data_IF_956689462883
#
_entry.id   IF_956689462883
#
_cell.length_a   1.000
_cell.length_b   1.000
_cell.length_c   1.000
_cell.angle_alpha   90.00
_cell.angle_beta   90.00
_cell.angle_gamma   90.00
#
_symmetry.space_group_name_H-M   'P 1'
#
loop_
_entity.id
_entity.type
_entity.pdbx_description
1 polymer ?
#
# COMPACT_ATOMS: atom_id res chain seq x y z
N UNK A 1 16.55 19.40 -2.77
CA UNK A 1 15.67 20.14 -2.08
C UNK A 1 14.48 18.66 -2.21
N UNK A 2 13.56 18.36 -1.20
CA UNK A 2 12.86 17.40 -1.28
C UNK A 2 11.89 17.85 -1.91
N UNK A 3 11.36 16.58 -2.83
CA UNK A 3 9.78 17.34 -3.32
C UNK A 3 8.62 16.62 -2.38
N UNK A 4 7.39 17.95 -2.33
CA UNK A 4 6.76 17.52 -1.58
C UNK A 4 5.52 16.66 -2.55
N UNK A 5 4.92 15.58 -1.93
CA UNK A 5 3.99 14.89 -2.38
C UNK A 5 2.96 14.40 -1.21
N UNK A 6 1.65 14.52 -1.60
CA UNK A 6 0.97 13.66 -0.54
C UNK A 6 -0.58 13.42 -1.02
N UNK A 7 -0.93 12.09 -1.80
CA UNK A 7 -1.73 12.16 -2.53
C UNK A 7 -3.00 10.73 -1.56
N UNK A 8 -3.90 10.94 -1.77
CA UNK A 8 -5.34 10.05 -0.92
C UNK A 8 -6.15 9.54 -1.83
N UNK A 9 -6.43 8.23 -2.15
CA UNK A 9 -7.74 7.88 -3.56
C UNK A 9 -8.36 6.64 -2.33
N UNK A 10 -9.32 6.39 -2.88
CA UNK A 10 -10.31 5.26 -2.48
C UNK A 10 -9.77 4.31 -3.56
N UNK A 11 -10.47 2.57 -3.17
CA UNK A 11 -10.21 2.21 -4.16
C UNK A 11 -11.47 1.66 -3.87
N UNK A 12 -12.05 1.50 -5.42
CA UNK A 12 -13.64 1.55 -5.28
C UNK A 12 -13.68 0.18 -6.36
N UNK A 13 -14.46 -0.49 -6.20
CA UNK A 13 -15.01 -2.01 -6.89
C UNK A 13 -15.66 -1.39 -8.04
N UNK A 14 -16.83 -0.53 -8.26
CA UNK A 14 -17.66 0.02 -9.25
C UNK A 14 -17.10 0.50 -10.38
N UNK A 15 -15.22 1.14 -9.83
CA UNK A 15 -14.17 1.59 -10.83
C UNK A 15 -13.59 0.56 -11.66
N UNK A 16 -14.24 -0.91 -11.43
CA UNK A 16 -13.06 -1.94 -11.62
C UNK A 16 -11.40 -1.90 -11.03
N UNK A 17 -11.50 -1.54 -9.62
CA UNK A 17 -10.48 -1.61 -9.01
C UNK A 17 -10.72 -2.54 -8.00
N UNK A 18 -9.42 -3.38 -7.62
CA UNK A 18 -9.54 -4.35 -6.21
C UNK A 18 -8.51 -4.10 -5.46
N UNK A 19 -9.09 -4.55 -4.46
CA UNK A 19 -8.06 -4.33 -3.18
C UNK A 19 -6.50 -4.90 -2.72
N UNK A 20 -7.19 -6.58 -3.65
CA UNK A 20 -6.04 -7.30 -3.80
C UNK A 20 -5.06 -7.07 -4.88
N UNK A 21 -5.39 -6.44 -6.30
CA UNK A 21 -4.38 -6.10 -7.53
C UNK A 21 -4.10 -4.48 -7.03
N UNK A 22 -4.19 -3.73 -6.15
CA UNK A 22 -4.00 -2.55 -5.62
C UNK A 22 -2.75 -3.29 -5.10
N UNK A 23 -2.84 -3.63 -3.75
CA UNK A 23 -1.74 -4.55 -2.63
C UNK A 23 -0.89 -4.91 -3.50
N UNK A 24 -0.81 -5.92 -4.28
CA UNK A 24 0.16 -6.67 -5.50
C UNK A 24 0.71 -5.56 -6.10
N UNK A 25 0.32 -4.73 -6.79
CA UNK A 25 1.19 -3.32 -7.45
C UNK A 25 1.83 -3.24 -6.35
N UNK A 26 1.57 -2.57 -5.61
CA UNK A 26 2.40 -1.84 -4.68
C UNK A 26 3.18 -2.89 -4.27
N UNK A 27 3.21 -3.96 -3.72
CA UNK A 27 4.12 -4.52 -3.00
C UNK A 27 5.18 -5.26 -3.83
N UNK A 28 4.65 -5.46 -5.45
CA UNK A 28 5.62 -6.11 -6.29
C UNK A 28 5.09 -7.56 -5.76
N UNK A 29 3.97 -8.07 -5.99
CA UNK A 29 3.82 -9.71 -5.52
C UNK A 29 3.05 -10.10 -6.45
N UNK A 30 2.45 -11.25 -6.52
CA UNK A 30 1.59 -12.20 -7.31
C UNK A 30 0.33 -12.75 -6.63
N UNK A 31 -0.53 -11.99 -6.33
CA UNK A 31 -1.89 -12.19 -5.74
C UNK A 31 -3.14 -12.91 -6.40
N UNK A 32 -3.57 -14.02 -5.59
CA UNK A 32 -4.94 -14.64 -6.40
C UNK A 32 -6.19 -14.20 -5.73
N UNK A 33 -7.07 -12.95 -6.27
CA UNK A 33 -8.22 -12.39 -6.29
C UNK A 33 -9.67 -13.33 -5.86
N UNK A 34 -10.07 -14.16 -4.86
CA UNK A 34 -10.63 -14.76 -4.63
C UNK A 34 -12.38 -14.20 -5.06
N UNK A 35 -12.79 -12.87 -4.84
CA UNK A 35 -13.89 -11.87 -5.40
C UNK A 35 -13.86 -12.09 -6.88
N UNK A 36 -13.31 -12.06 -7.62
CA UNK A 36 -13.06 -12.17 -9.46
C UNK A 36 -12.80 -13.34 -10.32
N UNK A 37 -11.96 -13.75 -9.37
CA UNK A 37 -11.03 -15.11 -9.85
C UNK A 37 -10.08 -14.79 -10.32
N UNK A 38 -9.14 -13.42 -10.38
CA UNK A 38 -8.23 -12.91 -11.22
C UNK A 38 -6.99 -13.38 -10.42
N UNK A 39 -5.40 -13.23 -11.19
CA UNK A 39 -4.71 -13.10 -10.38
C UNK A 39 -4.00 -12.03 -11.20
N UNK A 40 -3.08 -11.32 -10.29
CA UNK A 40 -2.68 -10.32 -10.37
C UNK A 40 -0.89 -10.71 -10.16
N UNK A 41 0.11 -10.41 -10.88
CA UNK A 41 1.13 -10.58 -11.10
C UNK A 41 2.32 -9.49 -11.13
N UNK A 42 2.62 -8.69 -10.64
CA UNK A 42 3.74 -7.86 -10.43
C UNK A 42 5.04 -8.02 -9.87
N UNK A 43 5.33 -9.36 -10.10
CA UNK A 43 6.65 -9.57 -9.43
C UNK A 43 7.79 -9.27 -9.99
N UNK A 44 7.72 -9.14 -11.38
CA UNK A 44 8.63 -8.65 -12.45
C UNK A 44 8.48 -6.80 -12.68
N UNK A 45 7.88 -6.30 -11.78
CA UNK A 45 7.90 -5.04 -11.86
C UNK A 45 8.93 -4.33 -10.98
N UNK A 46 9.72 -4.75 -10.64
CA UNK A 46 11.02 -4.24 -9.32
C UNK A 46 10.71 -2.58 -9.03
N UNK A 47 11.39 -2.31 -8.20
CA UNK A 47 11.39 -0.86 -7.71
C UNK A 47 10.81 -0.78 -6.36
N UNK A 48 10.62 -2.11 -5.92
CA UNK A 48 9.60 -2.22 -4.63
C UNK A 48 11.17 -2.23 -3.46
N UNK A 49 11.32 -1.93 -2.59
CA UNK A 49 12.84 -1.75 -1.53
C UNK A 49 12.28 -2.64 -0.31
N UNK A 50 10.85 -2.13 -0.21
CA UNK A 50 10.45 -2.98 1.08
C UNK A 50 8.61 -3.00 0.96
N UNK A 51 8.59 -3.93 1.99
CA UNK A 51 6.76 -3.87 1.86
C UNK A 51 6.83 -4.47 2.90
N UNK A 52 5.68 -4.65 4.07
CA UNK A 52 5.29 -4.41 5.60
C UNK A 52 4.16 -4.53 5.43
N UNK A 53 3.06 -5.35 6.48
CA UNK A 53 1.99 -5.46 6.88
C UNK A 53 2.11 -4.66 8.73
N UNK A 54 1.56 -4.02 9.34
CA UNK A 54 2.02 -3.30 10.07
C UNK A 54 0.80 -3.04 11.31
N UNK A 55 0.96 -3.60 12.21
CA UNK A 55 -0.13 -3.95 13.60
C UNK A 55 0.24 -5.29 13.73
N UNK A 56 -0.30 -5.93 12.60
CA UNK A 56 -0.74 -7.28 12.75
C UNK A 56 0.37 -8.45 11.71
N UNK A 57 0.28 -9.41 11.81
CA UNK A 57 1.69 -10.39 11.10
C UNK A 57 0.06 -11.13 10.30
N UNK A 58 0.08 -10.73 8.70
CA UNK A 58 -1.04 -11.06 7.95
C UNK A 58 0.08 -11.58 6.95
N UNK A 59 -0.65 -12.68 6.20
CA UNK A 59 -0.24 -12.95 4.68
C UNK A 59 -0.92 -11.55 4.17
N UNK A 60 -0.29 -11.27 3.07
CA UNK A 60 -0.94 -10.16 2.42
C UNK A 60 -2.34 -10.73 1.51
N UNK A 61 -2.30 -11.89 0.83
CA UNK A 61 -3.03 -12.37 0.16
C UNK A 61 -4.78 -12.55 1.21
N UNK A 62 -4.15 -13.33 1.97
CA UNK A 62 -5.41 -13.33 3.19
C UNK A 62 -5.47 -12.37 3.46
N UNK A 63 -5.11 -11.15 3.91
CA UNK A 63 -5.24 -9.61 4.33
C UNK A 63 -6.52 -9.11 3.40
N UNK A 64 -5.74 -9.11 2.05
CA UNK A 64 -7.00 -8.27 1.15
C UNK A 64 -7.96 -9.04 0.49
N UNK A 65 -7.93 -10.49 0.83
CA UNK A 65 -8.92 -11.52 0.08
C UNK A 65 -9.79 -11.35 1.33
N UNK A 66 -9.55 -10.91 2.56
CA UNK A 66 -10.77 -10.78 3.30
C UNK A 66 -11.31 -9.49 3.23
N UNK A 67 -10.71 -8.47 2.93
CA UNK A 67 -11.63 -7.16 2.79
C UNK A 67 -12.14 -7.57 1.84
N UNK A 68 -11.72 -7.67 0.25
CA UNK A 68 -12.94 -7.92 -1.04
C UNK A 68 -14.08 -9.44 -0.58
N UNK A 69 -14.03 -9.75 0.56
CA UNK A 69 -15.00 -10.52 0.95
C UNK A 69 -15.99 -10.02 2.26
N UNK A 70 -15.54 -9.23 2.73
CA UNK A 70 -16.28 -8.55 3.95
C UNK A 70 -17.21 -7.14 3.13
N UNK A 71 -16.69 -6.75 2.19
CA UNK A 71 -17.36 -5.73 1.13
C UNK A 71 -18.09 -6.35 0.14
N UNK A 72 -18.95 -6.63 0.36
CA UNK A 72 -20.43 -7.60 -0.52
C UNK A 72 -20.74 -6.41 -1.91
N UNK A 73 -20.79 -5.46 -1.75
CA UNK A 73 -22.04 -4.23 -2.71
C UNK A 73 -21.00 -4.12 -3.55
N UNK A 74 -21.51 -3.87 -4.96
CA UNK A 74 -20.61 -4.26 -5.90
C UNK A 74 -19.74 -2.34 -6.31
N UNK A 75 -20.17 -1.63 -5.56
CA UNK A 75 -19.69 -0.18 -5.33
C UNK A 75 -19.13 -0.13 -3.97
N UNK A 76 -18.90 -1.04 -3.35
CA UNK A 76 -18.23 -1.46 -2.39
C UNK A 76 -16.99 -0.30 -2.33
N UNK A 77 -16.54 0.25 -1.27
CA UNK A 77 -14.88 1.04 -1.14
C UNK A 77 -14.17 0.01 -0.33
N UNK A 78 -13.21 -0.41 -0.83
CA UNK A 78 -12.43 -1.14 -0.32
C UNK A 78 -11.09 -0.78 0.31
N UNK A 79 -10.29 0.18 0.04
CA UNK A 79 -9.34 0.62 0.91
C UNK A 79 -9.12 1.77 0.61
N UNK A 80 -7.97 3.07 1.58
CA UNK A 80 -7.69 4.20 1.48
C UNK A 80 -6.27 3.79 1.17
N UNK A 81 -5.88 4.50 -0.26
CA UNK A 81 -4.51 4.41 -1.05
C UNK A 81 -4.11 5.80 -0.32
N UNK A 82 -2.35 5.81 0.30
CA UNK A 82 -2.07 6.97 0.46
C UNK A 82 -0.47 7.13 0.16
N UNK A 83 -0.42 8.20 -1.29
CA UNK A 83 1.20 7.76 -1.32
C UNK A 83 1.66 9.14 -1.55
N UNK A 84 3.02 8.93 -0.33
CA UNK A 84 3.52 10.72 -0.22
C UNK A 84 5.06 10.25 -0.58
N UNK A 85 5.89 11.23 -0.65
CA UNK A 85 7.23 11.34 -1.07
C UNK A 85 7.90 11.76 0.16
N UNK A 86 9.25 10.92 0.08
CA UNK A 86 10.24 11.06 1.07
C UNK A 86 11.02 11.62 0.93
N UNK A 87 12.09 11.99 1.65
CA UNK A 87 13.37 13.01 1.23
C UNK A 87 14.44 12.03 1.04
N UNK A 88 14.77 12.97 -0.60
CA UNK A 88 16.14 12.42 -1.08
C UNK A 88 17.40 13.15 -0.77
N UNK A 89 17.23 13.71 0.34
CA UNK A 89 18.61 14.16 1.08
C UNK A 89 18.62 13.31 2.25
N UNK A 90 17.81 12.31 2.75
CA UNK A 90 18.04 11.33 3.65
C UNK A 90 18.65 10.22 2.73
N UNK A 91 19.26 9.70 3.82
CA UNK A 91 19.44 8.14 3.57
C UNK A 91 18.28 7.21 3.27
N UNK A 92 18.63 6.24 2.62
CA UNK A 92 17.48 5.13 2.43
C UNK A 92 17.19 4.35 3.73
N UNK A 93 17.96 4.22 4.68
CA UNK A 93 17.88 3.79 6.33
C UNK A 93 16.79 4.53 6.87
N UNK A 94 17.27 5.99 6.70
CA UNK A 94 16.33 6.81 7.48
C UNK A 94 15.02 7.01 6.84
N UNK A 95 14.77 7.00 5.50
CA UNK A 95 13.91 7.12 5.07
C UNK A 95 12.93 5.92 5.38
N UNK A 96 13.50 4.19 5.33
CA UNK A 96 12.77 3.33 5.77
C UNK A 96 12.13 3.77 7.30
N UNK A 97 12.87 4.35 8.36
CA UNK A 97 12.74 4.79 9.37
C UNK A 97 11.54 5.56 9.14
N UNK A 98 12.12 6.65 8.66
CA UNK A 98 10.66 7.99 8.80
C UNK A 98 9.06 6.97 7.91
N UNK A 99 9.33 6.50 7.85
CA UNK A 99 8.22 6.24 6.48
C UNK A 99 7.35 4.87 7.95
N UNK A 100 8.24 4.75 8.29
CA UNK A 100 7.54 2.99 9.67
C UNK A 100 7.42 4.09 10.39
N UNK A 101 7.77 5.21 11.22
CA UNK A 101 7.34 6.00 12.40
C UNK A 101 6.17 6.45 11.51
N UNK A 102 6.31 7.29 10.43
CA UNK A 102 4.84 7.85 10.21
C UNK A 102 3.21 7.09 10.24
N UNK A 103 4.18 5.76 9.98
CA UNK A 103 2.38 4.60 9.38
C UNK A 103 2.27 4.30 10.84
N UNK A 104 3.35 4.01 11.83
CA UNK A 104 2.81 3.65 13.14
C UNK A 104 2.02 4.60 14.26
N UNK A 105 2.72 5.93 14.07
CA UNK A 105 1.98 6.96 14.71
C UNK A 105 0.61 7.36 14.47
N UNK A 106 0.34 7.48 12.84
CA UNK A 106 -0.81 8.25 12.51
C UNK A 106 -2.01 6.89 11.72
N UNK A 107 -1.64 5.77 11.43
CA UNK A 107 -2.19 4.62 11.70
C UNK A 107 -2.82 3.25 11.90
N UNK A 108 -1.62 2.69 12.44
CA UNK A 108 -1.21 1.87 13.51
C UNK A 108 -1.39 2.03 15.25
N UNK A 109 -1.48 3.04 15.98
CA UNK A 109 -1.91 4.24 16.87
C UNK A 109 -3.55 3.84 17.02
N UNK A 110 -3.72 4.21 15.74
CA UNK A 110 -5.15 4.59 16.05
C UNK A 110 -6.37 3.29 15.09
N UNK A 111 -5.44 2.11 16.09
CA UNK A 111 -6.30 0.80 15.16
C UNK A 111 -6.27 0.19 13.99
N UNK A 112 -5.46 1.25 13.39
CA UNK A 112 -5.54 0.44 11.75
C UNK A 112 -4.46 -0.35 11.20
N UNK A 113 -5.22 -1.61 10.70
CA UNK A 113 -3.53 -2.23 9.41
C UNK A 113 -3.41 -1.71 8.50
N UNK A 114 -1.91 -1.65 8.32
CA UNK A 114 -1.79 -0.87 7.51
C UNK A 114 -0.37 -2.01 6.25
N UNK A 115 -0.81 -1.58 5.07
CA UNK A 115 0.04 -2.36 4.14
C UNK A 115 1.29 -1.04 3.61
N UNK A 116 2.45 -1.22 4.44
CA UNK A 116 3.61 -0.01 4.00
C UNK A 116 4.15 -0.66 2.52
N UNK A 117 4.55 0.02 1.33
CA UNK A 117 5.89 -0.21 0.33
C UNK A 117 6.00 0.86 0.30
N UNK A 118 7.72 0.74 0.25
CA UNK A 118 8.48 1.84 0.05
C UNK A 118 9.11 1.67 -1.35
N UNK A 119 8.92 2.47 -2.00
CA UNK A 119 9.56 2.46 -3.93
C UNK A 119 10.79 3.34 -3.87
N UNK A 120 11.74 2.76 -5.12
CA UNK A 120 12.82 3.44 -5.07
C UNK A 120 12.43 5.25 -5.85
N UNK A 121 13.09 5.90 -6.15
CA UNK A 121 12.98 6.57 -6.97
C UNK A 121 13.35 6.68 -8.44
N UNK A 122 12.56 7.09 -9.14
CA UNK A 122 12.15 7.11 -10.37
C UNK A 122 13.45 8.15 -11.11
N UNK A 123 13.84 7.61 -12.12
CA UNK A 123 15.02 8.39 -12.25
C UNK A 123 14.54 9.41 -13.69
N UNK A 124 13.39 9.43 -13.65
CA UNK A 124 12.61 10.03 -14.98
C UNK A 124 12.37 11.46 -14.33
N UNK A 125 11.79 12.48 -14.91
CA UNK A 125 11.32 13.74 -14.87
C UNK A 125 12.61 14.43 -14.05
N UNK A 126 13.54 14.59 -15.15
CA UNK A 126 14.81 15.69 -14.87
C UNK A 126 15.70 15.05 -13.70
N UNK A 127 15.93 13.63 -13.67
CA UNK A 127 16.83 12.77 -12.94
C UNK A 127 17.18 13.50 -11.14
N UNK A 128 15.96 14.00 -10.79
CA UNK A 128 15.57 14.15 -9.62
C UNK A 128 15.15 13.13 -8.69
N UNK A 129 15.70 12.14 -7.95
CA UNK A 129 15.72 10.78 -7.27
C UNK A 129 13.74 11.38 -6.19
N UNK A 130 13.38 9.99 -6.52
CA UNK A 130 12.04 10.71 -5.64
C UNK A 130 11.23 9.04 -4.98
N UNK A 131 12.28 9.03 -3.84
CA UNK A 131 12.06 7.91 -3.14
C UNK A 131 10.15 8.15 -2.56
N UNK A 132 9.82 7.33 -2.89
CA UNK A 132 8.01 7.56 -2.45
C UNK A 132 7.53 6.25 -1.43
N UNK A 133 6.96 6.35 -0.34
CA UNK A 133 6.35 5.28 0.06
C UNK A 133 4.38 4.90 -0.07
N UNK A 134 3.85 3.78 -0.03
CA UNK A 134 2.58 3.86 -0.37
C UNK A 134 1.92 3.31 0.79
N UNK A 135 0.64 3.66 1.66
CA UNK A 135 0.17 2.28 2.50
C UNK A 135 -1.34 2.42 1.86
N UNK A 136 -1.50 1.34 1.92
CA UNK A 136 -3.05 0.91 1.47
C UNK A 136 -3.81 0.30 3.01
N UNK A 137 -4.40 1.31 3.70
CA UNK A 137 -5.37 0.60 4.55
C UNK A 137 -7.02 0.17 4.30
N UNK A 138 -7.77 -1.04 4.92
CA UNK A 138 -8.52 -1.09 4.79
C UNK A 138 -9.55 -0.40 5.00
N UNK A 139 -10.76 0.11 4.55
CA UNK A 139 -11.86 0.66 5.23
C UNK A 139 -12.19 0.74 6.63
N UNK A 140 -12.37 -0.62 7.11
CA UNK A 140 -12.73 -0.99 7.99
C UNK A 140 -11.58 -1.65 8.80
N UNK A 141 -11.95 -1.62 10.11
CA UNK A 141 -10.91 -2.21 11.39
C UNK A 141 -11.39 -3.78 10.98
N UNK A 142 -10.34 -4.47 10.82
CA UNK A 142 -10.64 -5.92 10.79
C UNK A 142 -10.38 -6.40 12.03
N UNK A 143 -11.50 -7.37 12.66
CA UNK A 143 -11.18 -7.50 14.29
C UNK A 143 -10.36 -8.71 14.30
N UNK A 144 -9.69 -8.50 15.39
CA UNK A 144 -8.94 -9.42 15.67
C UNK A 144 -8.54 -10.84 15.89
N UNK A 145 -9.59 -11.65 15.73
CA UNK A 145 -10.40 -12.89 16.42
C UNK A 145 -10.16 -13.65 15.05
#
# INVERSE_FOLDING_TARGET
MALYHFHVTQIKRSEGRTAVASAAYRAGEKLHNLWDGETHDYTKKGGVILSEIMKRFFDRSTLWNEVEQVEKNYNAQLAYSFDMALQNEFSLEENIELAKEFVQKYFVSDGMIADLAIHKPDKEEGGIPNPHFHVLVPIRPLNAD
#
